data_IF_150372260384
#
_entry.id   IF_150372260384
#
_cell.length_a   1.000
_cell.length_b   1.000
_cell.length_c   1.000
_cell.angle_alpha   90.00
_cell.angle_beta   90.00
_cell.angle_gamma   90.00
#
_symmetry.space_group_name_H-M   'P 1'
#
loop_
_entity.id
_entity.type
_entity.pdbx_description
1 polymer ?
#
# COMPACT_ATOMS: atom_id res chain seq x y z
N UNK A 1 50.68 40.84 -16.99
CA UNK A 1 49.96 39.30 -17.21
C UNK A 1 49.57 39.74 -15.59
N UNK A 2 48.37 39.73 -15.24
CA UNK A 2 47.66 39.58 -14.02
C UNK A 2 47.38 38.04 -13.97
N UNK A 3 47.94 37.22 -12.86
CA UNK A 3 47.82 36.06 -12.34
C UNK A 3 46.67 35.50 -12.23
N UNK A 4 46.36 34.17 -12.84
CA UNK A 4 45.36 33.56 -12.50
C UNK A 4 44.92 33.06 -11.36
N UNK A 5 45.58 33.60 -10.27
CA UNK A 5 45.93 32.93 -9.11
C UNK A 5 45.56 34.41 -8.31
N UNK A 6 44.96 35.76 -8.57
CA UNK A 6 44.56 36.85 -7.74
C UNK A 6 43.56 36.19 -7.03
N UNK A 7 43.36 35.55 -5.59
CA UNK A 7 42.99 35.62 -4.42
C UNK A 7 42.03 36.69 -4.76
N UNK A 8 40.79 36.64 -5.36
CA UNK A 8 39.61 38.29 -4.93
C UNK A 8 39.22 37.63 -4.04
N UNK A 9 39.06 38.34 -2.86
CA UNK A 9 38.21 38.51 -1.44
C UNK A 9 36.63 37.98 -1.55
N UNK A 10 36.53 36.91 -2.29
CA UNK A 10 35.29 36.78 -2.71
C UNK A 10 34.65 36.10 -1.56
N UNK A 11 34.61 36.45 -0.19
CA UNK A 11 33.88 36.63 1.18
C UNK A 11 32.64 35.71 0.67
N UNK A 12 31.62 36.33 -0.64
CA UNK A 12 30.48 35.29 -1.00
C UNK A 12 30.70 33.88 -0.78
N UNK A 13 32.48 33.38 -1.78
CA UNK A 13 32.36 31.59 -2.12
C UNK A 13 32.69 31.37 -0.93
N UNK A 14 33.23 32.17 0.12
CA UNK A 14 33.83 31.12 1.60
C UNK A 14 32.37 31.23 2.33
N UNK A 15 31.36 32.20 2.76
CA UNK A 15 30.32 31.88 3.10
C UNK A 15 29.24 30.80 2.19
N UNK A 16 29.27 30.76 0.98
CA UNK A 16 28.40 29.77 0.02
C UNK A 16 29.15 28.08 0.35
N UNK A 17 31.01 28.16 0.77
CA UNK A 17 31.51 27.00 1.07
C UNK A 17 30.96 26.31 2.45
N UNK A 18 30.92 27.50 3.54
CA UNK A 18 30.27 27.61 4.89
C UNK A 18 28.99 26.55 4.75
N UNK A 19 28.25 27.59 4.47
CA UNK A 19 26.86 27.13 4.18
C UNK A 19 26.56 25.74 3.86
N UNK A 20 27.31 25.65 2.47
CA UNK A 20 27.03 23.76 1.94
C UNK A 20 27.90 22.96 3.01
N UNK A 21 29.22 23.49 3.51
CA UNK A 21 29.89 22.58 4.55
C UNK A 21 28.73 21.92 5.58
N UNK A 22 27.54 23.23 6.72
CA UNK A 22 27.25 22.95 7.27
C UNK A 22 25.74 22.46 6.51
N UNK A 23 25.19 22.21 5.85
CA UNK A 23 24.05 21.74 5.27
C UNK A 23 24.31 20.15 4.89
N UNK A 24 25.48 20.16 4.29
CA UNK A 24 25.96 18.20 3.94
C UNK A 24 26.33 18.15 5.09
N UNK A 25 26.75 18.55 6.45
CA UNK A 25 27.14 17.65 7.45
C UNK A 25 25.49 16.84 8.09
N UNK A 26 24.21 18.13 8.03
CA UNK A 26 23.48 18.12 8.77
C UNK A 26 22.11 16.99 7.41
N UNK A 27 22.11 17.15 6.38
CA UNK A 27 21.69 16.38 5.38
C UNK A 27 21.99 14.72 5.48
N UNK A 28 23.27 14.46 4.99
CA UNK A 28 23.15 13.03 5.28
C UNK A 28 22.49 12.02 6.62
N UNK A 29 22.86 12.93 7.90
CA UNK A 29 22.22 11.72 8.99
C UNK A 29 20.86 12.24 9.06
N UNK A 30 20.38 13.08 8.59
CA UNK A 30 18.72 13.16 8.31
C UNK A 30 18.06 12.21 7.39
N UNK A 31 18.99 12.52 6.74
CA UNK A 31 18.21 11.24 4.77
C UNK A 31 18.20 9.90 5.60
N UNK A 32 19.10 9.15 6.34
CA UNK A 32 19.60 7.91 7.22
C UNK A 32 18.46 7.70 7.92
N UNK A 33 18.14 8.36 8.96
CA UNK A 33 16.94 8.76 9.80
C UNK A 33 15.20 8.78 9.28
N UNK A 34 15.25 9.86 8.24
CA UNK A 34 13.90 9.39 7.35
C UNK A 34 13.86 8.14 6.79
N UNK A 35 14.95 7.71 5.72
CA UNK A 35 14.85 6.64 4.84
C UNK A 35 13.91 5.31 6.18
N UNK A 36 14.73 5.09 7.39
CA UNK A 36 14.23 4.46 8.10
C UNK A 36 12.91 4.36 8.60
N UNK A 37 12.85 5.82 8.91
CA UNK A 37 10.55 5.80 9.45
C UNK A 37 9.79 5.77 8.35
N UNK A 38 10.42 5.94 6.99
CA UNK A 38 9.67 5.34 5.51
C UNK A 38 9.41 4.39 5.46
N UNK A 39 11.07 3.54 6.00
CA UNK A 39 10.67 2.24 5.71
C UNK A 39 9.78 1.48 6.87
N UNK A 40 9.69 1.74 8.15
CA UNK A 40 9.05 1.28 8.92
C UNK A 40 7.34 1.81 8.60
N UNK A 41 7.25 3.17 8.12
CA UNK A 41 5.66 2.91 7.80
C UNK A 41 5.35 2.36 6.50
N UNK A 42 6.07 2.45 5.73
CA UNK A 42 5.43 1.20 4.45
C UNK A 42 5.52 -0.44 4.73
N UNK A 43 6.50 -1.01 5.53
CA UNK A 43 6.33 -1.91 6.34
C UNK A 43 5.33 -2.49 7.08
N UNK A 44 4.85 -1.24 8.23
CA UNK A 44 3.44 -1.34 8.88
C UNK A 44 2.51 -1.07 8.08
N UNK A 45 2.36 -0.46 7.06
CA UNK A 45 1.37 -0.54 6.17
C UNK A 45 1.06 -1.91 5.41
N UNK A 46 1.73 -2.37 5.48
CA UNK A 46 2.02 -3.60 4.73
C UNK A 46 1.42 -4.36 5.71
N UNK A 47 1.57 -5.14 6.37
CA UNK A 47 1.54 -5.86 7.29
C UNK A 47 -0.02 -5.35 8.22
N UNK A 48 -0.68 -4.13 8.14
CA UNK A 48 -1.62 -3.86 8.77
C UNK A 48 -2.97 -4.34 7.16
N UNK A 49 -2.30 -4.16 5.92
CA UNK A 49 -3.41 -4.45 4.89
C UNK A 49 -3.72 -5.42 4.60
N UNK A 50 -3.00 -7.12 5.12
CA UNK A 50 -2.92 -7.82 4.76
C UNK A 50 -4.15 -8.58 5.67
N UNK A 51 -4.08 -8.60 6.94
CA UNK A 51 -5.60 -8.67 7.74
C UNK A 51 -6.81 -8.07 7.50
N UNK A 52 -6.54 -7.06 7.13
CA UNK A 52 -7.75 -5.80 6.89
C UNK A 52 -9.01 -6.57 5.52
N UNK A 53 -7.84 -6.81 4.50
CA UNK A 53 -8.59 -7.47 3.77
C UNK A 53 -9.23 -9.01 3.55
N UNK A 54 -8.30 -9.85 4.78
CA UNK A 54 -9.17 -10.89 4.75
C UNK A 54 -10.43 -10.91 5.83
N UNK A 55 -10.43 -9.65 6.88
CA UNK A 55 -12.08 -9.29 7.66
C UNK A 55 -12.45 -9.07 6.07
N UNK A 56 -12.11 -8.50 5.12
CA UNK A 56 -13.35 -8.09 4.24
C UNK A 56 -13.92 -9.03 3.56
N UNK A 57 -12.91 -10.13 3.07
CA UNK A 57 -13.10 -11.26 2.65
C UNK A 57 -14.30 -12.24 3.61
N UNK A 58 -14.10 -11.91 4.46
CA UNK A 58 -15.08 -12.93 5.96
C UNK A 58 -16.51 -11.75 5.70
N UNK A 59 -16.09 -10.88 6.15
CA UNK A 59 -17.33 -10.06 5.91
C UNK A 59 -18.14 -10.18 4.59
N UNK A 60 -17.83 -10.23 3.58
CA UNK A 60 -18.28 -10.28 2.05
C UNK A 60 -19.30 -11.84 2.49
N UNK A 61 -18.53 -13.01 2.46
CA UNK A 61 -18.56 -14.25 2.87
C UNK A 61 -20.05 -14.03 3.63
N UNK A 62 -20.01 -13.82 4.75
CA UNK A 62 -20.94 -13.85 5.83
C UNK A 62 -22.58 -12.86 5.37
N UNK A 63 -22.06 -11.86 4.81
CA UNK A 63 -23.31 -11.16 4.33
C UNK A 63 -23.68 -11.89 3.07
N UNK A 64 -22.99 -12.86 2.40
CA UNK A 64 -23.58 -13.59 1.21
C UNK A 64 -24.68 -14.55 1.24
N UNK A 65 -23.83 -15.57 3.01
CA UNK A 65 -24.82 -16.38 3.35
C UNK A 65 -26.13 -15.82 4.30
N UNK A 66 -26.16 -14.63 3.86
CA UNK A 66 -27.41 -13.72 4.49
C UNK A 66 -27.39 -14.41 6.26
N UNK A 67 -25.93 -14.26 7.13
CA UNK A 67 -25.85 -14.29 8.38
C UNK A 67 -25.46 -13.05 8.78
N UNK A 68 -25.46 -12.10 7.84
CA UNK A 68 -24.99 -10.97 8.58
C UNK A 68 -25.55 -9.84 7.48
N UNK A 69 -26.68 -8.38 8.60
CA UNK A 69 -27.05 -8.17 7.60
C UNK A 69 -26.21 -6.80 7.03
N UNK A 70 -25.98 -5.95 5.88
CA UNK A 70 -25.04 -5.31 4.97
C UNK A 70 -25.11 -4.25 6.03
N UNK A 71 -25.88 -3.20 6.46
CA UNK A 71 -26.14 -1.99 7.22
C UNK A 71 -25.10 -1.92 8.68
N UNK A 72 -25.16 -3.36 9.45
CA UNK A 72 -24.78 -3.33 10.66
C UNK A 72 -23.44 -4.35 10.81
N UNK A 73 -22.55 -4.11 10.93
CA UNK A 73 -21.37 -5.04 11.15
C UNK A 73 -21.52 -5.36 12.60
N UNK A 74 -21.50 -6.74 12.71
CA UNK A 74 -21.58 -7.25 14.37
C UNK A 74 -20.33 -6.60 14.73
N UNK A 75 -20.34 -6.60 16.60
CA UNK A 75 -20.08 -6.13 17.51
C UNK A 75 -18.07 -6.85 17.27
N UNK A 76 -18.28 -8.41 17.19
CA UNK A 76 -17.18 -9.30 16.92
C UNK A 76 -16.42 -8.34 16.03
N UNK A 77 -16.60 -8.42 14.86
CA UNK A 77 -15.99 -8.07 13.61
C UNK A 77 -15.55 -6.55 13.96
N UNK A 78 -16.11 -5.82 14.52
CA UNK A 78 -15.94 -4.55 15.39
C UNK A 78 -15.09 -4.59 16.66
N UNK A 79 -14.79 -5.28 17.16
CA UNK A 79 -13.73 -5.76 18.16
C UNK A 79 -12.73 -5.60 17.51
N UNK A 80 -12.45 -6.96 16.46
CA UNK A 80 -11.54 -7.28 15.90
C UNK A 80 -10.28 -6.32 15.10
N UNK A 81 -11.41 -5.21 14.47
CA UNK A 81 -10.86 -4.28 13.56
C UNK A 81 -9.83 -3.45 14.65
N UNK A 82 -10.57 -3.27 15.57
CA UNK A 82 -10.46 -2.14 16.55
C UNK A 82 -8.85 -3.03 17.19
N UNK A 83 -8.91 -4.25 17.62
CA UNK A 83 -7.71 -4.93 18.19
C UNK A 83 -6.72 -4.93 16.81
N UNK A 84 -6.91 -5.44 15.58
CA UNK A 84 -5.93 -5.13 14.57
C UNK A 84 -5.07 -4.03 14.02
N UNK A 85 -5.81 -2.64 14.23
CA UNK A 85 -5.66 -1.49 14.41
C UNK A 85 -4.69 -1.15 15.40
N UNK A 86 -5.08 -1.05 16.85
CA UNK A 86 -4.14 -1.15 17.42
C UNK A 86 -3.00 -1.98 17.62
N UNK A 87 -2.98 -3.16 17.36
CA UNK A 87 -1.50 -4.06 16.80
C UNK A 87 -0.79 -3.28 15.76
N UNK A 88 -1.42 -2.87 14.80
CA UNK A 88 -0.74 -2.55 13.77
C UNK A 88 0.03 -0.99 13.96
N UNK A 89 -0.47 -0.17 14.89
CA UNK A 89 -0.19 1.04 15.18
C UNK A 89 0.66 1.06 16.82
N UNK A 90 1.20 -0.33 17.26
CA UNK A 90 2.14 -0.88 18.18
C UNK A 90 3.39 -1.19 17.18
N UNK A 91 3.00 -1.83 16.61
CA UNK A 91 4.30 -2.18 15.75
C UNK A 91 5.17 -0.97 15.02
N UNK A 92 3.60 -0.10 14.43
CA UNK A 92 4.61 1.11 13.96
C UNK A 92 5.15 1.96 14.66
N UNK A 93 4.83 2.51 16.38
CA UNK A 93 5.59 2.52 17.58
C UNK A 93 6.81 2.09 17.01
N UNK A 94 6.89 0.92 17.36
CA UNK A 94 7.74 -0.17 18.16
C UNK A 94 9.27 -0.09 17.03
N UNK A 95 8.65 -0.01 15.85
CA UNK A 95 9.57 0.03 14.92
C UNK A 95 10.21 1.22 14.97
N UNK A 96 9.54 2.45 15.32
CA UNK A 96 10.15 3.82 14.85
C UNK A 96 11.16 4.19 16.57
N UNK A 97 10.43 3.43 17.58
CA UNK A 97 11.92 3.13 18.53
C UNK A 97 13.22 2.22 18.52
N UNK A 98 12.38 1.28 18.03
CA UNK A 98 14.18 0.26 17.25
C UNK A 98 14.65 0.64 16.23
N UNK A 99 14.20 1.18 15.76
CA UNK A 99 14.83 1.17 14.56
C UNK A 99 14.88 0.01 13.49
N UNK A 100 13.97 -0.76 13.53
CA UNK A 100 14.38 -2.46 13.45
C UNK A 100 14.43 -2.58 11.81
N UNK A 101 14.02 -1.19 10.45
CA UNK A 101 14.42 -1.39 9.57
C UNK A 101 15.56 -0.53 8.93
N UNK A 102 16.07 -1.50 8.45
CA UNK A 102 17.37 -0.55 7.51
C UNK A 102 17.37 -0.10 5.85
N UNK A 103 17.62 0.83 5.68
CA UNK A 103 17.80 1.02 3.95
C UNK A 103 19.23 0.58 3.31
N UNK A 104 19.03 -0.58 2.73
CA UNK A 104 20.46 -1.30 2.23
C UNK A 104 19.84 -1.62 0.56
N UNK A 105 20.84 -0.61 -0.14
CA UNK A 105 20.23 -0.08 -1.55
C UNK A 105 20.09 -2.05 -2.20
N UNK A 106 19.08 -1.90 -3.10
CA UNK A 106 17.99 -1.56 -3.49
C UNK A 106 17.02 -1.60 -3.07
N UNK A 107 16.48 -1.60 -1.40
CA UNK A 107 15.70 -1.50 -0.74
C UNK A 107 15.50 -1.46 0.43
N UNK A 108 14.40 -1.84 1.25
CA UNK A 108 14.46 -2.08 2.95
C UNK A 108 14.14 -3.72 3.18
N UNK A 109 14.98 -3.40 4.42
CA UNK A 109 15.03 -4.81 4.87
C UNK A 109 14.79 -4.59 6.53
N UNK A 110 14.70 -5.64 7.41
CA UNK A 110 15.55 -5.85 8.68
C UNK A 110 16.64 -5.88 9.20
N UNK A 111 16.84 -4.89 10.13
CA UNK A 111 18.26 -4.92 10.66
C UNK A 111 18.48 -5.93 11.44
N UNK A 112 19.76 -6.59 10.88
CA UNK A 112 20.02 -8.18 11.64
C UNK A 112 20.71 -7.80 13.21
N UNK A 113 21.06 -6.49 13.19
CA UNK A 113 21.93 -5.92 14.04
C UNK A 113 21.12 -5.75 15.54
N UNK A 114 19.87 -5.25 15.13
CA UNK A 114 19.26 -4.87 16.13
C UNK A 114 18.47 -5.54 16.85
N UNK A 115 18.12 -5.63 18.01
CA UNK A 115 17.01 -6.93 19.06
C UNK A 115 15.86 -6.64 18.58
N UNK A 116 15.55 -7.62 18.22
CA UNK A 116 13.71 -7.74 18.03
C UNK A 116 13.54 -7.97 16.45
N UNK A 117 13.81 -7.25 15.47
CA UNK A 117 13.92 -7.48 14.21
C UNK A 117 13.85 -8.70 13.58
N UNK A 118 13.88 -9.86 13.97
CA UNK A 118 14.02 -11.08 13.54
C UNK A 118 12.64 -11.60 14.20
N UNK A 119 12.23 -11.30 15.33
CA UNK A 119 10.87 -11.38 15.66
C UNK A 119 10.04 -10.69 15.26
N UNK A 120 10.06 -9.61 14.79
CA UNK A 120 8.66 -8.82 14.07
C UNK A 120 8.74 -9.75 12.29
N UNK A 121 10.14 -9.71 12.07
CA UNK A 121 10.03 -10.77 10.87
C UNK A 121 9.27 -11.67 10.46
N UNK A 122 9.26 -12.46 12.03
CA UNK A 122 8.49 -13.84 12.44
C UNK A 122 7.15 -13.90 12.34
N UNK A 123 7.10 -12.63 13.00
CA UNK A 123 5.15 -11.95 13.57
C UNK A 123 4.44 -12.00 12.16
N UNK A 124 5.05 -10.82 11.53
CA UNK A 124 4.98 -10.48 9.94
C UNK A 124 4.67 -11.84 9.55
N UNK A 125 5.66 -12.81 8.82
CA UNK A 125 5.09 -13.98 7.88
C UNK A 125 4.34 -14.92 9.01
N UNK A 126 3.97 -15.35 10.00
CA UNK A 126 2.88 -15.50 10.91
C UNK A 126 1.64 -15.28 10.95
N UNK A 127 1.28 -13.66 11.00
CA UNK A 127 0.17 -13.35 10.51
C UNK A 127 -0.17 -13.00 9.02
N UNK A 128 0.79 -12.88 8.17
CA UNK A 128 0.23 -13.28 6.29
C UNK A 128 -0.49 -14.15 5.77
N UNK A 129 0.64 -15.57 6.76
CA UNK A 129 0.03 -16.80 6.00
C UNK A 129 -1.36 -17.17 6.25
N UNK A 130 -2.26 -17.34 7.27
CA UNK A 130 -3.43 -17.30 8.09
C UNK A 130 -4.06 -16.41 7.50
N UNK A 131 -3.49 -15.29 7.14
CA UNK A 131 -4.79 -14.14 6.37
C UNK A 131 -5.08 -14.59 4.78
N UNK A 132 -3.99 -14.88 4.16
CA UNK A 132 -3.82 -15.47 2.74
C UNK A 132 -4.96 -16.63 2.85
N UNK A 133 -4.74 -17.36 3.95
CA UNK A 133 -5.20 -18.41 3.71
C UNK A 133 -7.24 -18.18 4.10
N UNK A 134 -7.49 -18.00 5.30
CA UNK A 134 -8.58 -17.18 5.30
C UNK A 134 -9.33 -16.85 3.89
N UNK A 135 -8.71 -15.66 3.54
CA UNK A 135 -9.59 -14.90 2.52
C UNK A 135 -9.40 -15.93 1.06
N UNK A 136 -8.45 -16.61 0.91
CA UNK A 136 -8.63 -17.66 -0.14
C UNK A 136 -10.26 -18.53 0.16
N UNK A 137 -10.13 -19.23 1.65
CA UNK A 137 -11.32 -20.10 1.88
C UNK A 137 -12.48 -19.14 1.68
N UNK A 138 -12.88 -17.88 2.04
CA UNK A 138 -13.88 -16.72 2.16
C UNK A 138 -13.91 -16.66 0.49
N UNK A 139 -13.17 -16.32 -0.21
CA UNK A 139 -13.53 -16.09 -2.04
C UNK A 139 -14.18 -17.49 -2.53
N UNK A 140 -13.89 -18.63 -2.14
CA UNK A 140 -14.30 -19.90 -2.51
C UNK A 140 -15.31 -20.35 -2.12
N UNK A 141 -15.55 -20.18 -0.93
CA UNK A 141 -16.92 -20.30 -0.62
C UNK A 141 -17.76 -19.16 -1.10
N UNK A 142 -17.93 -17.58 -1.06
CA UNK A 142 -18.31 -16.48 -1.68
C UNK A 142 -18.64 -17.57 -3.31
N UNK A 143 -17.86 -17.97 -3.59
CA UNK A 143 -17.88 -18.29 -5.31
C UNK A 143 -19.00 -19.75 -5.37
N UNK A 144 -19.03 -20.90 -3.94
CA UNK A 144 -19.91 -21.89 -4.09
C UNK A 144 -21.51 -21.15 -4.05
N UNK A 145 -21.56 -20.32 -3.13
CA UNK A 145 -22.94 -19.52 -2.72
C UNK A 145 -23.60 -19.03 -3.97
N UNK A 146 -22.62 -18.17 -4.60
CA UNK A 146 -23.19 -18.05 -6.21
C UNK A 146 -23.78 -18.96 -6.84
N UNK A 147 -22.65 -19.73 -6.91
CA UNK A 147 -23.08 -21.24 -8.18
C UNK A 147 -24.35 -21.61 -7.18
N UNK A 148 -25.08 -21.87 -6.02
CA UNK A 148 -26.15 -22.66 -5.21
C UNK A 148 -26.79 -21.42 -5.46
N UNK A 149 -26.88 -20.11 -5.04
CA UNK A 149 -27.85 -19.36 -5.67
C UNK A 149 -28.70 -18.71 -7.08
N UNK A 150 -27.38 -19.83 -8.02
CA UNK A 150 -28.33 -19.36 -9.34
C UNK A 150 -29.82 -19.99 -9.48
N UNK A 151 -29.99 -21.17 -8.82
CA UNK A 151 -31.36 -21.81 -8.94
C UNK A 151 -32.49 -20.57 -8.31
N UNK A 152 -32.72 -19.51 -7.59
CA UNK A 152 -33.27 -19.16 -7.14
C UNK A 152 -33.13 -16.77 -7.70
N UNK A 153 -34.18 -16.51 -8.38
CA UNK A 153 -34.54 -15.46 -8.80
C UNK A 153 -33.53 -14.08 -8.58
N UNK A 154 -32.02 -14.06 -8.77
CA UNK A 154 -31.43 -12.68 -8.53
C UNK A 154 -31.19 -12.06 -10.12
N UNK A 155 -31.50 -10.24 -10.09
CA UNK A 155 -31.49 -9.89 -10.84
C UNK A 155 -30.10 -9.93 -11.87
N UNK A 156 -30.06 -10.57 -12.39
CA UNK A 156 -28.75 -10.61 -13.62
C UNK A 156 -27.72 -9.52 -13.48
N UNK A 157 -28.00 -8.26 -13.11
CA UNK A 157 -27.03 -6.77 -13.16
C UNK A 157 -26.23 -6.77 -11.55
N UNK A 158 -27.28 -7.17 -10.66
CA UNK A 158 -26.40 -7.43 -9.49
C UNK A 158 -25.34 -8.51 -9.38
N UNK A 159 -25.58 -9.86 -9.73
CA UNK A 159 -24.64 -10.69 -9.55
C UNK A 159 -23.30 -10.29 -10.53
N UNK A 160 -23.57 -9.37 -11.75
CA UNK A 160 -22.82 -9.53 -12.43
C UNK A 160 -21.95 -8.59 -11.70
N UNK A 161 -22.24 -7.46 -10.83
CA UNK A 161 -21.58 -6.37 -10.35
C UNK A 161 -20.89 -7.37 -9.17
N UNK A 162 -21.35 -8.15 -8.32
CA UNK A 162 -20.36 -8.99 -7.07
C UNK A 162 -19.85 -9.73 -7.88
N UNK A 163 -19.63 -10.45 -8.71
CA UNK A 163 -18.79 -11.14 -9.46
C UNK A 163 -17.31 -10.49 -9.91
N UNK A 164 -18.00 -9.15 -10.24
CA UNK A 164 -16.36 -8.51 -10.23
C UNK A 164 -15.83 -8.00 -9.04
N UNK A 165 -16.84 -7.63 -8.31
CA UNK A 165 -15.73 -7.02 -7.27
C UNK A 165 -15.09 -8.59 -6.43
N UNK A 166 -15.98 -9.70 -6.59
CA UNK A 166 -15.13 -10.63 -6.19
C UNK A 166 -13.53 -10.86 -6.93
N UNK A 167 -14.13 -10.58 -8.57
CA UNK A 167 -12.58 -11.01 -9.34
C UNK A 167 -11.86 -9.85 -8.76
N UNK A 168 -12.06 -8.63 -8.76
CA UNK A 168 -11.15 -7.70 -8.15
C UNK A 168 -10.12 -7.86 -6.71
N UNK A 169 -10.86 -8.54 -6.00
CA UNK A 169 -10.18 -9.16 -4.54
C UNK A 169 -9.36 -10.19 -4.91
N UNK A 170 -10.07 -10.94 -5.65
CA UNK A 170 -9.25 -12.37 -6.07
C UNK A 170 -7.83 -11.76 -7.29
N UNK A 171 -7.85 -10.93 -7.86
CA UNK A 171 -6.71 -10.29 -8.54
C UNK A 171 -6.01 -9.83 -7.48
N UNK A 172 -6.25 -8.96 -6.19
CA UNK A 172 -5.07 -8.36 -5.34
C UNK A 172 -4.54 -9.33 -4.37
N UNK A 173 -5.77 -10.27 -4.05
CA UNK A 173 -4.44 -11.49 -3.30
C UNK A 173 -4.20 -12.70 -3.91
N UNK A 174 -4.24 -12.54 -5.41
CA UNK A 174 -3.11 -13.88 -5.98
C UNK A 174 -1.84 -12.60 -6.04
N UNK A 175 -2.22 -11.22 -6.66
CA UNK A 175 -1.10 -10.65 -6.35
C UNK A 175 0.05 -10.45 -5.31
N UNK A 176 -0.57 -10.25 -4.03
CA UNK A 176 -0.09 -10.43 -2.64
C UNK A 176 0.63 -11.88 -3.05
N UNK A 177 -0.04 -13.03 -2.98
CA UNK A 177 0.83 -14.30 -3.02
C UNK A 177 1.61 -14.58 -3.80
N UNK A 178 1.89 -14.00 -4.69
CA UNK A 178 2.82 -14.62 -5.58
C UNK A 178 3.97 -13.23 -5.05
N UNK A 179 3.86 -12.25 -4.71
CA UNK A 179 4.64 -11.38 -3.67
C UNK A 179 5.28 -11.98 -2.66
N UNK A 180 4.76 -12.22 -1.90
CA UNK A 180 4.82 -13.02 -0.20
C UNK A 180 5.62 -14.44 -1.11
N UNK A 181 5.10 -14.67 -1.65
CA UNK A 181 6.24 -16.58 -2.20
C UNK A 181 7.27 -15.88 -2.54
N UNK A 182 7.22 -14.89 -3.91
CA UNK A 182 8.62 -14.69 -4.11
C UNK A 182 10.20 -14.13 -3.06
N UNK A 183 9.09 -13.28 -2.28
CA UNK A 183 10.15 -13.08 -1.22
C UNK A 183 10.21 -13.42 0.04
N UNK A 184 9.78 -14.66 0.20
CA UNK A 184 10.13 -15.91 1.21
C UNK A 184 10.82 -17.13 0.56
N UNK A 185 11.98 -17.19 0.30
CA UNK A 185 12.53 -18.30 -0.79
C UNK A 185 12.88 -19.08 0.18
N UNK A 186 13.04 -18.77 1.21
CA UNK A 186 13.54 -19.84 2.35
C UNK A 186 12.59 -20.87 2.86
N UNK A 187 11.05 -20.59 2.78
CA UNK A 187 9.82 -20.94 3.13
C UNK A 187 9.56 -21.96 1.86
N UNK A 188 9.72 -21.08 0.65
CA UNK A 188 9.89 -21.70 -0.71
C UNK A 188 10.79 -21.85 -1.78
N UNK A 189 11.48 -23.06 -1.68
CA UNK A 189 12.81 -23.22 -2.24
C UNK A 189 12.22 -23.28 -3.99
N UNK A 190 11.08 -23.45 -4.52
CA UNK A 190 10.53 -23.73 -5.56
C UNK A 190 10.71 -22.27 -6.39
N UNK A 191 10.86 -21.89 -5.80
CA UNK A 191 10.70 -20.24 -6.47
C UNK A 191 12.74 -19.47 -6.33
N UNK A 192 13.20 -20.38 -5.96
CA UNK A 192 14.75 -19.60 -5.91
C UNK A 192 15.55 -19.72 -7.24
N UNK A 193 15.19 -20.01 -8.23
CA UNK A 193 15.26 -19.71 -9.17
C UNK A 193 15.44 -18.22 -9.68
N UNK A 194 14.46 -17.27 -9.11
CA UNK A 194 14.76 -15.66 -8.82
C UNK A 194 15.82 -15.78 -8.43
N UNK A 195 16.62 -15.23 -8.21
CA UNK A 195 18.08 -14.91 -7.64
C UNK A 195 18.11 -13.21 -6.65
N UNK A 196 17.30 -13.68 -5.81
CA UNK A 196 16.88 -12.21 -4.55
C UNK A 196 18.01 -11.74 -4.09
N UNK A 197 19.10 -12.56 -4.33
CA UNK A 197 21.02 -11.59 -4.04
C UNK A 197 20.94 -10.56 -4.90
N UNK A 198 20.31 -10.04 -6.12
CA UNK A 198 20.75 -9.83 -7.15
C UNK A 198 19.76 -7.80 -6.68
N UNK A 199 20.52 -7.32 -6.62
CA UNK A 199 20.29 -6.02 -6.44
C UNK A 199 19.35 -5.47 -7.77
N UNK A 200 19.17 -5.95 -9.07
CA UNK A 200 18.12 -5.55 -9.85
C UNK A 200 16.97 -6.69 -9.73
N UNK A 201 16.84 -7.78 -9.15
CA UNK A 201 15.72 -8.49 -8.79
C UNK A 201 15.10 -8.04 -7.49
N UNK A 202 16.08 -7.32 -6.42
CA UNK A 202 15.11 -6.45 -5.62
C UNK A 202 14.52 -5.50 -5.55
N UNK A 203 15.07 -4.44 -6.72
CA UNK A 203 15.00 -3.20 -7.16
C UNK A 203 13.50 -3.28 -8.02
N UNK A 204 13.19 -4.29 -8.50
CA UNK A 204 11.62 -4.69 -8.97
C UNK A 204 10.78 -5.33 -8.20
N UNK A 205 10.82 -6.34 -7.38
CA UNK A 205 10.31 -6.42 -5.99
C UNK A 205 10.09 -5.21 -5.38
N UNK A 206 10.92 -4.97 -4.79
CA UNK A 206 10.51 -3.40 -3.62
C UNK A 206 9.78 -2.74 -4.62
N UNK A 207 10.21 -2.08 -6.05
CA UNK A 207 8.94 -1.41 -6.58
C UNK A 207 7.43 -2.20 -7.31
N UNK A 208 7.63 -3.40 -7.07
CA UNK A 208 6.32 -4.25 -6.99
C UNK A 208 5.24 -3.71 -5.98
N UNK A 209 6.15 -4.12 -4.80
CA UNK A 209 5.70 -3.34 -3.31
C UNK A 209 5.16 -1.91 -3.44
N UNK A 210 5.79 -1.24 -3.95
CA UNK A 210 5.36 0.30 -4.03
C UNK A 210 4.48 0.40 -4.87
N UNK A 211 4.60 -0.28 -5.88
CA UNK A 211 3.12 0.04 -7.16
C UNK A 211 1.88 -1.15 -6.39
N UNK A 212 1.70 -1.66 -5.37
CA UNK A 212 0.68 -2.29 -4.63
C UNK A 212 -0.41 -1.31 -4.15
N UNK A 213 0.16 -0.40 -3.36
CA UNK A 213 -0.37 0.61 -2.57
C UNK A 213 -1.15 1.49 -4.12
N UNK A 214 -1.39 1.25 -5.25
CA UNK A 214 -1.53 1.81 -6.52
C UNK A 214 -2.92 0.91 -6.88
N UNK A 215 -2.31 -0.51 -7.10
CA UNK A 215 -3.40 -1.72 -7.72
C UNK A 215 -4.77 -1.75 -6.98
N UNK A 216 -4.90 -1.37 -5.61
CA UNK A 216 -5.87 -1.74 -4.92
C UNK A 216 -6.90 -0.14 -5.30
N UNK A 217 -6.47 1.20 -5.45
CA UNK A 217 -7.27 2.04 -5.85
C UNK A 217 -7.97 2.32 -7.65
N UNK A 218 -6.85 1.83 -8.32
CA UNK A 218 -7.00 1.49 -9.85
C UNK A 218 -7.79 0.25 -9.71
N UNK A 219 -7.99 -1.19 -9.04
CA UNK A 219 -8.89 -1.96 -9.25
C UNK A 219 -10.56 -1.68 -8.83
N UNK A 220 -10.06 -0.67 -7.65
CA UNK A 220 -11.66 0.09 -7.63
C UNK A 220 -12.36 0.54 -8.53
N UNK A 221 -11.72 1.67 -9.13
CA UNK A 221 -11.75 2.16 -10.57
C UNK A 221 -12.62 1.39 -11.79
N UNK A 222 -11.53 0.25 -11.80
CA UNK A 222 -11.96 -0.72 -12.90
C UNK A 222 -13.10 -1.16 -12.90
N UNK A 223 -13.40 -1.73 -11.68
CA UNK A 223 -14.49 -3.34 -11.47
C UNK A 223 -15.46 -2.28 -10.89
N UNK A 224 -15.79 -1.33 -10.22
CA UNK A 224 -16.54 -1.05 -9.34
C UNK A 224 -17.29 0.41 -10.16
N UNK A 225 -18.14 0.15 -10.86
CA UNK A 225 -19.19 0.71 -11.92
C UNK A 225 -19.46 1.77 -11.26
N UNK A 226 -20.27 1.52 -9.67
CA UNK A 226 -21.16 2.91 -8.98
C UNK A 226 -20.08 3.79 -8.50
N UNK A 227 -18.74 3.66 -8.32
CA UNK A 227 -17.83 4.09 -8.26
C UNK A 227 -17.16 5.43 -9.17
N UNK A 228 -16.80 4.43 -10.17
CA UNK A 228 -16.46 5.46 -11.29
C UNK A 228 -17.55 6.34 -12.08
N UNK A 229 -19.01 5.57 -12.05
CA UNK A 229 -19.34 6.62 -12.49
C UNK A 229 -19.72 7.93 -11.59
N UNK A 230 -20.36 7.53 -10.09
CA UNK A 230 -19.54 8.88 -9.42
C UNK A 230 -17.96 9.48 -9.75
N UNK A 231 -17.48 9.19 -9.54
CA UNK A 231 -15.92 9.43 -9.99
C UNK A 231 -16.17 10.45 -11.17
N UNK A 232 -16.69 10.00 -12.48
CA UNK A 232 -16.64 11.11 -13.64
C UNK A 232 -18.08 11.89 -13.46
N UNK A 233 -19.15 11.66 -12.83
CA UNK A 233 -20.17 12.80 -12.40
C UNK A 233 -19.37 13.95 -11.64
N UNK A 234 -18.26 13.85 -10.39
CA UNK A 234 -17.76 14.81 -9.97
C UNK A 234 -16.48 14.94 -10.64
N UNK A 235 -15.59 14.66 -11.54
CA UNK A 235 -14.86 15.16 -12.75
C UNK A 235 -15.64 16.26 -13.44
N UNK A 236 -17.06 15.80 -14.37
CA UNK A 236 -17.76 17.05 -15.29
C UNK A 236 -18.04 18.04 -14.36
N UNK A 237 -18.35 17.80 -12.93
CA UNK A 237 -18.98 18.74 -12.31
C UNK A 237 -17.89 19.97 -11.76
N UNK A 238 -16.71 19.55 -11.89
CA UNK A 238 -15.98 20.17 -12.04
C UNK A 238 -14.83 21.11 -12.64
N UNK A 239 -14.94 19.96 -14.05
CA UNK A 239 -14.74 20.27 -15.57
C UNK A 239 -15.47 21.82 -16.34
N UNK A 240 -16.75 21.78 -15.33
CA UNK A 240 -17.88 22.38 -15.76
C UNK A 240 -18.23 24.01 -15.76
N UNK A 241 -17.42 23.69 -13.88
CA UNK A 241 -17.35 24.93 -12.90
C UNK A 241 -16.18 26.06 -13.23
N UNK A 242 -14.96 25.33 -13.72
CA UNK A 242 -14.00 25.78 -14.43
C UNK A 242 -14.57 26.18 -15.64
N UNK A 243 -14.96 25.71 -16.47
CA UNK A 243 -15.43 26.55 -17.80
C UNK A 243 -16.28 27.76 -17.50
N UNK A 244 -17.12 28.08 -16.68
CA UNK A 244 -18.18 28.92 -16.15
C UNK A 244 -17.07 30.15 -15.79
N UNK A 245 -15.98 29.54 -14.77
CA UNK A 245 -15.22 30.68 -14.30
C UNK A 245 -14.31 31.76 -15.69
N UNK A 246 -13.57 30.68 -16.40
CA UNK A 246 -12.89 31.20 -17.30
C UNK A 246 -13.96 32.40 -18.59
N UNK A 247 -15.25 31.86 -18.69
CA UNK A 247 -16.28 32.66 -19.36
C UNK A 247 -16.33 33.91 -18.59
N UNK A 248 -16.63 34.15 -17.48
CA UNK A 248 -17.07 35.07 -16.55
C UNK A 248 -15.70 36.35 -16.67
N UNK A 249 -14.59 35.56 -16.75
CA UNK A 249 -12.76 36.46 -17.36
C UNK A 249 -13.04 37.01 -18.17
N UNK A 250 -13.39 36.50 -19.30
CA UNK A 250 -13.18 36.76 -20.47
C UNK A 250 -14.49 37.98 -20.49
N UNK A 251 -15.91 37.70 -20.37
CA UNK A 251 -16.85 38.73 -20.63
C UNK A 251 -16.01 40.15 -19.77
N UNK A 252 -15.71 40.23 -18.73
CA UNK A 252 -15.13 41.50 -18.07
C UNK A 252 -13.83 42.11 -18.40
N UNK A 253 -13.07 41.36 -19.72
CA UNK A 253 -12.18 42.16 -20.32
C UNK A 253 -12.54 42.69 -21.52
N UNK A 254 -13.98 42.55 -22.44
CA UNK A 254 -14.49 43.24 -23.43
C UNK A 254 -15.49 44.29 -22.69
N UNK A 255 -15.37 45.18 -21.50
CA UNK A 255 -16.35 46.09 -21.33
C UNK A 255 -15.16 47.08 -20.79
#
# INVERSE_FOLDING_TARGET
>A
MSSIFSLHEDIHMVYLGIIYIALSSFIPPLFWILMKIVGCMMNTSWIGEIPMLSILSVCRALIFSNCIQSMKLPTSIKILVITLFSWTFFVFIAGCVTQNIIYLSPGWEYDPAVPYSSLFGVLEVALTFPCLLISYVSYVFITILIFKKKSQQSCVNSRRNELRLLFQSTFITTYLTVMIVVWHQNIFPFVAYIDISSKRNQAILNGLWILHCYINPVMILVFNKPIREGCKKQLKALLTCTTLTDTKTSTQQLT
#
